data_IF_364304666180
#
_entry.id   IF_364304666180
#
_cell.length_a   1.000
_cell.length_b   1.000
_cell.length_c   1.000
_cell.angle_alpha   90.00
_cell.angle_beta   90.00
_cell.angle_gamma   90.00
#
_symmetry.space_group_name_H-M   'P 1'
#
loop_
_entity.id
_entity.type
_entity.pdbx_description
1 polymer ?
#
# COMPACT_ATOMS: atom_id res chain seq x y z
N UNK A 1 6.53 5.92 15.25
CA UNK A 1 7.15 7.15 14.67
C UNK A 1 8.13 7.52 14.34
N UNK A 2 9.12 7.96 15.56
CA UNK A 2 10.09 8.87 15.96
C UNK A 2 11.31 8.01 15.15
N UNK A 3 10.86 6.74 15.70
CA UNK A 3 11.90 5.55 15.28
C UNK A 3 12.01 5.47 13.91
N UNK A 4 11.00 5.37 12.98
CA UNK A 4 10.40 5.46 11.71
C UNK A 4 10.92 6.42 11.29
N UNK A 5 10.91 8.11 11.85
CA UNK A 5 11.33 9.14 10.62
C UNK A 5 12.55 9.26 11.12
N UNK A 6 13.33 8.59 12.14
CA UNK A 6 14.67 8.34 12.32
C UNK A 6 15.32 7.41 11.50
N UNK A 7 14.93 6.49 11.09
CA UNK A 7 15.40 5.39 10.17
C UNK A 7 15.21 5.74 8.41
N UNK A 8 14.27 6.75 8.04
CA UNK A 8 14.41 7.69 7.14
C UNK A 8 15.25 8.55 6.47
N UNK A 9 15.56 9.78 7.81
CA UNK A 9 16.96 10.27 8.01
C UNK A 9 18.07 10.10 7.90
N UNK A 10 18.20 8.66 8.71
CA UNK A 10 19.36 7.73 8.61
C UNK A 10 19.52 7.35 6.59
N UNK A 11 18.60 6.64 6.26
CA UNK A 11 18.67 6.04 4.95
C UNK A 11 18.94 7.23 4.13
N UNK A 12 18.43 8.32 3.95
CA UNK A 12 18.63 9.22 3.83
C UNK A 12 20.43 10.20 3.53
N UNK A 13 20.41 9.86 4.50
CA UNK A 13 21.86 10.86 4.63
C UNK A 13 22.92 9.86 4.15
N UNK A 14 22.80 8.49 4.92
CA UNK A 14 23.84 6.93 3.86
C UNK A 14 23.23 7.01 2.52
N UNK A 15 22.63 7.63 1.69
CA UNK A 15 22.90 7.83 0.06
C UNK A 15 21.90 5.85 -0.37
N UNK A 16 21.58 5.15 0.37
CA UNK A 16 20.81 3.82 -0.03
C UNK A 16 19.56 4.37 0.25
N UNK A 17 19.24 6.04 -0.01
CA UNK A 17 17.61 6.28 -0.40
C UNK A 17 17.92 6.30 -1.41
N UNK A 18 18.54 6.93 -2.34
CA UNK A 18 18.91 7.61 -3.62
C UNK A 18 18.77 5.33 -4.74
N UNK A 19 19.74 4.75 -4.45
CA UNK A 19 19.67 3.35 -4.66
C UNK A 19 18.08 3.07 -4.64
N UNK A 20 17.26 2.85 -3.74
CA UNK A 20 16.01 2.22 -3.38
C UNK A 20 15.23 3.24 -4.78
N UNK A 21 15.90 4.59 -4.38
CA UNK A 21 15.00 5.71 -5.88
C UNK A 21 15.23 5.45 -7.14
N UNK A 22 16.97 5.12 -7.68
CA UNK A 22 16.87 4.40 -8.11
C UNK A 22 16.57 3.19 -8.93
N UNK A 23 16.35 2.42 -8.07
CA UNK A 23 15.46 0.88 -8.76
C UNK A 23 14.28 1.35 -8.95
N UNK A 24 13.53 1.86 -8.33
CA UNK A 24 12.03 2.29 -8.33
C UNK A 24 11.73 3.11 -10.33
N UNK A 25 12.68 4.23 -10.15
CA UNK A 25 12.72 5.13 -11.00
C UNK A 25 13.23 4.11 -12.73
N UNK A 26 14.26 3.43 -12.24
CA UNK A 26 14.85 2.44 -13.31
C UNK A 26 13.03 1.67 -13.86
N UNK A 27 12.34 1.15 -12.69
CA UNK A 27 10.87 0.36 -13.55
C UNK A 27 10.02 1.33 -14.71
N UNK A 28 9.64 2.93 -13.92
CA UNK A 28 8.75 3.14 -14.67
C UNK A 28 9.46 5.01 -14.45
N UNK A 29 9.42 5.77 -15.58
CA UNK A 29 8.92 7.59 -15.57
C UNK A 29 7.73 8.06 -14.40
N UNK A 30 6.77 7.18 -15.10
CA UNK A 30 5.31 7.01 -14.68
C UNK A 30 5.05 7.64 -12.93
N UNK A 31 4.67 8.39 -12.66
CA UNK A 31 4.21 8.64 -11.17
C UNK A 31 2.91 8.30 -10.79
N UNK A 32 2.13 7.52 -11.36
CA UNK A 32 0.96 6.84 -11.33
C UNK A 32 1.49 5.72 -11.20
N UNK A 33 1.98 4.96 -11.78
CA UNK A 33 2.95 3.49 -11.72
C UNK A 33 4.03 3.44 -10.58
N UNK A 34 4.73 4.49 -10.15
CA UNK A 34 5.46 4.61 -9.23
C UNK A 34 4.51 4.69 -7.76
N UNK A 35 3.69 5.35 -7.89
CA UNK A 35 2.19 4.75 -6.81
C UNK A 35 2.19 3.72 -6.24
N UNK A 36 0.97 2.72 -7.53
CA UNK A 36 1.07 1.87 -7.56
C UNK A 36 2.19 0.63 -6.84
N UNK A 37 3.42 1.07 -7.26
CA UNK A 37 4.67 -0.18 -6.85
C UNK A 37 5.03 0.02 -5.23
N UNK A 38 5.12 1.39 -5.00
CA UNK A 38 5.63 1.73 -3.90
C UNK A 38 4.34 1.96 -2.99
N UNK A 39 3.06 2.57 -3.02
CA UNK A 39 2.32 3.09 -2.22
C UNK A 39 1.27 1.67 -1.79
N UNK A 40 1.35 0.99 -3.20
CA UNK A 40 0.19 -0.44 -2.62
C UNK A 40 1.19 -1.65 -2.69
N UNK A 41 1.95 -2.13 -3.77
CA UNK A 41 2.74 -3.52 -3.59
C UNK A 41 3.92 -3.66 -2.79
N UNK A 42 4.38 -2.41 -2.21
CA UNK A 42 5.29 -2.69 -1.40
C UNK A 42 4.59 -2.28 0.24
N UNK A 43 3.96 -1.37 0.18
CA UNK A 43 3.37 -1.38 1.33
C UNK A 43 2.39 -2.03 1.82
N UNK A 44 1.79 -3.51 1.12
CA UNK A 44 0.59 -3.93 1.35
C UNK A 44 1.77 -5.21 1.64
N UNK A 45 2.92 -5.56 1.02
CA UNK A 45 4.06 -6.20 1.67
C UNK A 45 4.43 -6.08 2.95
N UNK A 46 5.07 -4.47 3.85
CA UNK A 46 5.18 -4.34 4.81
C UNK A 46 4.03 -4.13 5.62
N UNK A 47 2.78 -4.14 5.09
CA UNK A 47 1.82 -4.35 6.03
C UNK A 47 1.73 -5.54 6.51
N UNK A 48 1.88 -6.62 6.02
CA UNK A 48 1.81 -7.87 6.14
C UNK A 48 2.88 -8.18 7.44
N UNK A 49 3.97 -7.62 7.19
CA UNK A 49 5.48 -8.22 8.35
C UNK A 49 5.18 -6.89 9.60
N UNK A 50 5.06 -5.87 9.47
CA UNK A 50 5.43 -5.17 10.19
C UNK A 50 3.65 -4.12 11.19
N UNK A 51 3.18 -3.92 10.13
CA UNK A 51 1.56 -3.45 10.47
C UNK A 51 1.39 -2.13 11.21
N UNK A 52 0.47 -1.63 11.56
CA UNK A 52 0.07 -0.32 12.64
C UNK A 52 0.48 0.76 11.82
N UNK A 53 0.25 0.96 10.72
CA UNK A 53 1.04 2.00 9.85
C UNK A 53 2.34 2.21 9.97
N UNK A 54 3.46 1.62 10.23
CA UNK A 54 4.77 1.72 9.70
C UNK A 54 4.87 2.10 8.51
N UNK A 55 4.21 0.64 7.75
CA UNK A 55 4.52 0.52 6.00
C UNK A 55 3.90 2.32 5.37
N UNK A 56 2.55 2.95 5.83
CA UNK A 56 2.45 4.08 5.37
C UNK A 56 3.34 4.94 5.59
N UNK A 57 3.86 5.30 6.72
CA UNK A 57 5.15 6.05 7.01
C UNK A 57 6.22 5.95 6.04
N UNK A 58 6.55 4.94 5.91
CA UNK A 58 7.72 4.58 4.78
C UNK A 58 7.31 4.57 3.43
N UNK A 59 6.52 4.09 3.15
CA UNK A 59 6.28 4.14 1.71
C UNK A 59 5.70 5.98 1.35
N UNK A 60 5.18 6.44 2.41
CA UNK A 60 4.44 7.97 2.10
C UNK A 60 5.91 8.85 1.86
N UNK A 61 7.15 8.53 2.65
CA UNK A 61 8.64 8.83 2.81
C UNK A 61 9.53 8.88 1.91
N UNK A 62 9.35 7.44 0.93
CA UNK A 62 9.49 6.70 -0.48
C UNK A 62 9.43 8.01 -1.63
N UNK A 63 7.73 7.96 -1.83
CA UNK A 63 7.38 8.97 -2.73
C UNK A 63 7.50 10.42 -2.65
N UNK A 64 7.64 10.97 -1.16
CA UNK A 64 8.12 12.39 -1.23
C UNK A 64 9.24 12.38 -1.76
N UNK A 65 10.39 10.90 -1.68
CA UNK A 65 11.70 11.30 -2.31
C UNK A 65 12.00 11.16 -3.73
N UNK A 66 10.68 10.27 -3.96
CA UNK A 66 10.52 10.85 -5.18
C UNK A 66 9.69 11.65 -6.56
N UNK A 67 9.37 12.78 -5.41
CA UNK A 67 9.03 13.94 -5.81
C UNK A 67 7.59 14.72 -6.23
N UNK A 68 7.10 13.29 -4.92
CA UNK A 68 5.58 14.03 -4.83
C UNK A 68 5.45 15.12 -3.51
N UNK A 69 4.53 15.47 -3.12
CA UNK A 69 4.29 16.40 -2.32
C UNK A 69 3.77 15.70 -1.34
N UNK A 70 4.57 16.42 -0.04
CA UNK A 70 4.40 15.24 1.39
C UNK A 70 2.70 15.13 1.36
N UNK A 71 1.92 15.83 1.64
CA UNK A 71 1.02 15.72 2.40
C UNK A 71 -0.06 15.13 1.25
N UNK A 72 0.55 15.02 -0.26
CA UNK A 72 -0.46 14.38 -1.16
C UNK A 72 0.39 12.70 -1.21
N UNK A 73 1.48 12.90 -0.90
CA UNK A 73 1.91 11.21 -0.86
C UNK A 73 1.30 10.55 0.26
N UNK A 74 1.06 11.03 1.59
CA UNK A 74 0.67 10.52 2.71
C UNK A 74 -0.79 10.07 2.20
N UNK A 75 -1.61 10.90 1.99
CA UNK A 75 -3.06 10.94 1.88
C UNK A 75 -2.91 9.56 0.66
N UNK A 76 -2.64 9.92 -0.48
CA UNK A 76 -2.58 8.36 -1.05
C UNK A 76 -2.21 6.73 -0.77
N UNK A 77 -1.18 7.09 0.33
CA UNK A 77 -0.52 5.99 0.80
C UNK A 77 -1.87 5.32 2.19
N UNK A 78 -2.36 6.43 2.78
CA UNK A 78 -3.27 6.18 3.41
C UNK A 78 -4.53 5.41 2.96
N UNK A 79 -5.12 6.28 1.95
CA UNK A 79 -6.11 5.74 0.84
C UNK A 79 -5.64 3.85 0.94
N UNK A 80 -4.80 4.05 -0.08
CA UNK A 80 -4.11 2.33 -0.70
C UNK A 80 -4.02 1.33 0.55
N UNK A 81 -3.71 1.80 1.60
CA UNK A 81 -3.56 0.86 2.80
C UNK A 81 -4.78 0.18 3.41
N UNK A 82 -6.11 0.78 3.13
CA UNK A 82 -7.53 0.17 3.41
C UNK A 82 -7.58 -1.20 3.21
N UNK A 83 -6.75 -1.60 2.09
CA UNK A 83 -7.12 -3.16 1.62
C UNK A 83 -6.26 -3.98 2.30
N UNK A 84 -4.76 -3.56 2.70
CA UNK A 84 -3.95 -4.95 3.11
C UNK A 84 -4.17 -4.56 4.85
N UNK A 85 -4.64 -3.86 5.25
CA UNK A 85 -4.63 -3.61 6.67
C UNK A 85 -5.11 -4.52 7.42
N UNK A 86 -6.14 -5.02 6.18
CA UNK A 86 -7.11 -6.50 7.59
C UNK A 86 -6.68 -7.40 8.15
N UNK A 87 -5.51 -7.94 7.15
CA UNK A 87 -4.80 -9.18 7.00
C UNK A 87 -2.93 -8.46 7.65
N UNK A 88 -2.98 -7.19 8.59
CA UNK A 88 -1.50 -6.43 9.11
C UNK A 88 -1.77 -7.27 9.92
N UNK A 89 -0.08 -7.21 10.44
CA UNK A 89 0.53 -7.68 11.72
C UNK A 89 0.20 -8.73 11.86
N UNK A 90 0.64 -9.80 10.51
CA UNK A 90 -0.13 -11.54 10.48
C UNK A 90 -1.19 -11.79 11.36
N UNK A 91 -2.53 -10.92 10.55
CA UNK A 91 -3.64 -10.88 10.88
C UNK A 91 -4.17 -10.84 12.15
N UNK A 92 -3.29 -10.49 13.05
CA UNK A 92 -4.12 -9.36 14.63
C UNK A 92 -5.07 -8.70 14.64
N UNK A 93 -5.82 -8.25 13.54
CA UNK A 93 -7.12 -6.96 13.65
C UNK A 93 -8.47 -8.59 13.30
N UNK A 94 -8.02 -9.95 12.22
CA UNK A 94 -8.59 -10.57 12.17
C UNK A 94 -9.06 -11.41 13.77
N UNK A 95 -7.90 -11.47 13.93
CA UNK A 95 -7.86 -12.34 15.45
C UNK A 95 -8.44 -11.52 16.71
N UNK A 96 -8.00 -10.11 16.66
CA UNK A 96 -8.67 -9.40 17.68
C UNK A 96 -10.31 -9.28 17.38
N UNK A 97 -10.91 -8.80 16.13
CA UNK A 97 -12.35 -9.28 15.98
C UNK A 97 -12.95 -10.32 16.36
N UNK A 98 -12.27 -11.57 16.33
CA UNK A 98 -12.62 -12.89 16.51
C UNK A 98 -13.36 -12.61 18.48
N UNK A 99 -12.27 -12.35 18.89
CA UNK A 99 -11.89 -12.17 20.09
C UNK A 99 -13.20 -11.60 20.75
N UNK A 100 -13.18 -10.29 20.13
CA UNK A 100 -13.73 -9.34 21.28
C UNK A 100 -15.79 -9.31 20.41
N UNK A 101 -15.98 -9.96 19.50
CA UNK A 101 -17.13 -10.25 18.85
C UNK A 101 -17.50 -11.77 19.51
N UNK A 102 -16.77 -13.09 19.45
CA UNK A 102 -16.84 -13.65 19.84
C UNK A 102 -17.29 -14.74 18.46
N UNK A 103 -17.55 -14.15 17.44
CA UNK A 103 -17.11 -14.94 15.65
C UNK A 103 -15.99 -16.18 15.60
N UNK A 104 -15.78 -16.75 14.89
CA UNK A 104 -14.58 -17.51 14.87
C UNK A 104 -14.18 -16.65 13.63
N UNK A 105 -12.00 -16.61 14.11
CA UNK A 105 -11.21 -15.99 13.54
C UNK A 105 -11.32 -16.12 12.06
N UNK A 106 -11.27 -17.96 12.17
CA UNK A 106 -11.10 -18.42 10.70
C UNK A 106 -12.30 -17.33 9.81
N UNK A 107 -13.71 -17.87 10.33
CA UNK A 107 -15.04 -16.77 9.34
C UNK A 107 -15.00 -15.91 9.08
N UNK A 108 -14.40 -15.02 10.06
CA UNK A 108 -14.38 -13.57 9.71
C UNK A 108 -13.08 -13.49 8.68
N UNK A 109 -12.24 -14.39 7.97
CA UNK A 109 -11.25 -14.22 7.67
C UNK A 109 -11.09 -14.61 6.41
N UNK A 110 -12.58 -15.82 6.51
CA UNK A 110 -13.15 -15.64 4.85
C UNK A 110 -13.75 -15.11 4.33
N UNK A 111 -14.90 -14.42 5.40
CA UNK A 111 -15.68 -13.25 4.70
C UNK A 111 -15.13 -12.23 4.12
N UNK A 112 -13.90 -11.44 4.63
CA UNK A 112 -12.82 -10.63 4.62
C UNK A 112 -11.86 -10.75 3.34
N UNK A 113 -11.58 -12.20 3.37
CA UNK A 113 -11.01 -12.52 1.93
C UNK A 113 -11.52 -12.18 0.70
N UNK A 114 -13.17 -12.94 0.89
CA UNK A 114 -14.33 -12.79 -0.09
C UNK A 114 -14.68 -10.91 -0.89
N UNK A 115 -14.61 -9.88 0.67
CA UNK A 115 -14.85 -8.93 -0.11
C UNK A 115 -13.65 -7.86 0.14
N UNK A 116 -12.41 -8.17 0.22
CA UNK A 116 -11.51 -7.28 0.70
C UNK A 116 -10.98 -7.03 -1.34
N UNK A 117 -11.16 -8.44 -1.81
CA UNK A 117 -10.70 -8.26 -3.33
C UNK A 117 -10.83 -7.19 -3.97
N UNK A 118 -12.24 -7.42 -4.00
CA UNK A 118 -13.41 -6.29 -4.91
C UNK A 118 -13.33 -5.12 -4.24
N UNK A 119 -13.23 -4.60 -3.04
CA UNK A 119 -12.97 -3.29 -2.55
C UNK A 119 -11.70 -3.21 -2.94
N UNK A 120 -10.47 -3.63 -2.86
CA UNK A 120 -9.06 -3.19 -2.93
C UNK A 120 -8.61 -2.54 -5.33
N UNK A 121 -9.82 -3.50 -6.00
CA UNK A 121 -9.61 -3.09 -7.21
C UNK A 121 -10.31 -1.90 -7.32
N UNK A 122 -11.62 -1.47 -6.46
CA UNK A 122 -11.78 -0.77 -6.83
C UNK A 122 -11.36 0.93 -6.56
N UNK A 123 -10.71 1.00 -4.87
CA UNK A 123 -9.67 1.83 -4.41
C UNK A 123 -8.29 2.15 -5.45
N UNK A 124 -7.93 0.89 -5.74
CA UNK A 124 -7.08 1.28 -6.90
C UNK A 124 -7.37 1.95 -8.55
N UNK A 125 -8.66 1.35 -8.15
CA UNK A 125 -9.13 2.30 -9.78
C UNK A 125 -9.15 3.92 -9.38
N UNK A 126 -9.80 4.41 -8.15
CA UNK A 126 -10.08 5.18 -7.58
C UNK A 126 -8.20 6.21 -7.19
N UNK A 127 -8.07 5.50 -6.81
CA UNK A 127 -6.31 6.68 -6.53
C UNK A 127 -5.89 6.68 -7.70
N UNK A 128 -5.78 6.35 -9.01
CA UNK A 128 -5.94 6.92 -10.20
C UNK A 128 -6.72 7.96 -10.83
N UNK A 129 -7.74 7.75 -10.80
CA UNK A 129 -8.88 8.69 -11.03
C UNK A 129 -8.37 9.95 -10.07
N UNK A 130 -7.71 9.97 -8.61
CA UNK A 130 -7.33 11.33 -8.37
C UNK A 130 -5.98 11.70 -8.52
N UNK A 131 -5.21 10.95 -9.11
CA UNK A 131 -3.64 11.28 -9.85
C UNK A 131 -4.05 12.16 -10.98
N UNK A 132 -4.78 11.48 -12.18
CA UNK A 132 -4.80 11.77 -13.50
C UNK A 132 -6.22 11.68 -14.30
N UNK A 133 -7.17 12.05 -13.17
CA UNK A 133 -8.87 11.56 -13.88
C UNK A 133 -8.87 10.50 -14.45
N UNK A 134 -9.47 10.54 -15.47
CA UNK A 134 -10.40 9.79 -16.68
C UNK A 134 -8.71 9.41 -17.61
N UNK A 135 -7.90 10.34 -18.04
CA UNK A 135 -6.97 9.10 -18.10
C UNK A 135 -5.82 8.30 -17.59
N UNK A 136 -5.56 8.60 -16.34
CA UNK A 136 -5.54 8.01 -15.48
C UNK A 136 -5.53 6.65 -15.71
N UNK A 137 -6.75 6.65 -15.27
CA UNK A 137 -7.80 5.04 -15.27
C UNK A 137 -7.62 4.20 -16.54
N UNK A 138 -7.55 5.11 -17.88
CA UNK A 138 -7.77 4.15 -18.98
C UNK A 138 -6.36 3.88 -19.79
N UNK A 139 -4.92 4.89 -18.76
CA UNK A 139 -3.45 3.96 -19.11
C UNK A 139 -2.85 3.24 -18.17
N UNK A 140 -3.84 3.50 -17.36
CA UNK A 140 -2.87 2.39 -16.02
C UNK A 140 -3.92 1.49 -15.64
N UNK A 141 -5.00 0.96 -16.28
CA UNK A 141 -6.24 -0.24 -15.97
C UNK A 141 -5.64 -1.31 -16.11
N UNK A 142 -4.24 -1.92 -16.61
CA UNK A 142 -3.71 -2.75 -16.86
C UNK A 142 -2.55 -3.52 -15.55
N UNK A 143 -2.17 -2.45 -15.08
CA UNK A 143 -1.20 -2.29 -13.85
C UNK A 143 -1.98 -2.68 -12.90
N UNK A 144 -3.32 -1.77 -12.74
CA UNK A 144 -4.36 -1.69 -11.48
C UNK A 144 -5.11 -3.31 -11.41
N UNK A 145 -5.39 -4.14 -12.17
CA UNK A 145 -5.92 -5.25 -12.19
C UNK A 145 -4.60 -6.28 -12.34
N UNK A 146 -3.29 -6.05 -12.72
CA UNK A 146 -2.69 -6.77 -11.95
C UNK A 146 -2.06 -6.95 -11.05
N UNK A 147 -1.95 -5.95 -10.38
CA UNK A 147 -1.44 -5.40 -8.93
C UNK A 147 -2.73 -5.87 -8.02
N UNK A 148 -3.88 -5.22 -7.91
CA UNK A 148 -5.60 -5.88 -7.42
C UNK A 148 -5.61 -7.20 -7.46
N UNK A 149 -5.83 -8.01 -8.24
CA UNK A 149 -5.79 -9.16 -9.24
C UNK A 149 -4.68 -10.43 -8.75
N UNK A 150 -3.36 -9.72 -8.41
CA UNK A 150 -2.13 -10.50 -8.10
C UNK A 150 -2.87 -10.61 -6.48
N UNK A 151 -3.20 -9.30 -5.57
CA UNK A 151 -3.39 -9.35 -3.95
C UNK A 151 -5.06 -9.79 -3.77
N UNK A 152 -5.26 -9.69 -4.63
CA UNK A 152 -7.02 -11.03 -4.55
C UNK A 152 -6.54 -12.20 -4.82
N UNK A 153 -5.83 -12.62 -5.44
CA UNK A 153 -5.48 -14.04 -5.36
C UNK A 153 -4.34 -14.79 -4.05
N UNK A 154 -3.75 -13.72 -3.73
CA UNK A 154 -2.71 -14.47 -2.23
C UNK A 154 -3.84 -14.19 -1.00
N UNK A 155 -4.76 -13.65 -1.24
CA UNK A 155 -6.41 -14.04 -0.32
C UNK A 155 -6.63 -14.91 -0.08
N UNK A 156 -6.46 -16.20 -0.69
CA UNK A 156 -7.01 -17.67 -0.36
C UNK A 156 -6.06 -18.49 -0.43
#
# INVERSE_FOLDING_TARGET
IIAAVFVYKISVKTGQFDIIRSSILSITPDQRLQMLIVGFCFGAFLEGAAGFGAPVAITAALLVGLGFKPLYAAGLCLIVNTAPVAFGAMGIPILVAGQVTGIDSFEIGQMVGRQLPFMTIIVLFWIMAIMDGWRGIKETWPAVVVAGGSFAIAQY
#
